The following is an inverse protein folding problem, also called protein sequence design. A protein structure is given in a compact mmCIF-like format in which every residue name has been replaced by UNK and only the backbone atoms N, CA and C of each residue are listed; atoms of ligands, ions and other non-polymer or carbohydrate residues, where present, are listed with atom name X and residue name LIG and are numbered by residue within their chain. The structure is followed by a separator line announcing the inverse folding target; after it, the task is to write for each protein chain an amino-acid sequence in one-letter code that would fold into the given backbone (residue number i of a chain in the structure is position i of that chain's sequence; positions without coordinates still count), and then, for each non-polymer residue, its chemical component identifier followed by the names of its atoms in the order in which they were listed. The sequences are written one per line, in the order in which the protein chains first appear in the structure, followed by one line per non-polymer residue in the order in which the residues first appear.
data_IF_673713325874
#
_entry.id   IF_673713325874
#
_cell.length_a   1.000
_cell.length_b   1.000
_cell.length_c   1.000
_cell.angle_alpha   90.00
_cell.angle_beta   90.00
_cell.angle_gamma   90.00
#
_symmetry.space_group_name_H-M   'P 1'
#
loop_
_entity.id
_entity.type
_entity.pdbx_description
1 polymer ?
#
# COMPACT_ATOMS: atom_id res chain seq x y z
N UNK A 1 10.67 9.07 30.30
CA UNK A 1 9.83 9.51 29.03
C UNK A 1 9.51 10.08 27.84
N UNK A 2 9.73 9.41 27.08
CA UNK A 2 9.73 10.10 25.44
C UNK A 2 8.76 10.95 25.03
N UNK A 3 9.02 11.55 25.04
CA UNK A 3 8.38 12.94 24.43
C UNK A 3 7.67 12.51 23.23
N UNK A 4 6.05 12.06 23.36
CA UNK A 4 5.29 11.56 21.62
C UNK A 4 4.93 13.12 20.97
N UNK A 5 6.30 13.51 19.60
CA UNK A 5 5.91 14.72 19.32
C UNK A 5 4.78 14.10 18.27
N UNK A 6 4.10 14.76 17.77
CA UNK A 6 3.32 14.53 16.42
C UNK A 6 3.65 15.93 15.51
N UNK A 7 4.06 15.55 14.40
CA UNK A 7 4.50 16.57 13.56
C UNK A 7 4.09 16.47 12.31
N UNK A 8 4.26 17.47 11.49
CA UNK A 8 3.45 17.16 9.74
C UNK A 8 4.87 16.85 9.04
N UNK A 9 4.53 15.62 8.18
CA UNK A 9 5.61 15.02 7.53
C UNK A 9 4.89 14.97 6.05
N UNK A 10 6.24 15.01 5.53
CA UNK A 10 5.72 14.96 3.96
C UNK A 10 6.05 13.21 3.33
N UNK A 11 4.89 12.54 3.43
CA UNK A 11 4.93 11.03 3.10
C UNK A 11 5.43 10.85 1.35
N UNK A 12 5.81 9.28 1.03
CA UNK A 12 5.79 9.21 -0.32
C UNK A 12 4.78 9.62 -1.71
N UNK A 13 3.88 9.58 -1.21
CA UNK A 13 2.39 10.41 -1.83
C UNK A 13 2.64 11.57 -2.05
N UNK A 14 3.63 12.40 -1.39
CA UNK A 14 3.96 13.45 -1.89
C UNK A 14 2.93 14.68 -1.11
N UNK A 15 1.63 14.17 -0.07
CA UNK A 15 0.80 14.66 1.13
C UNK A 15 1.69 15.40 1.93
N UNK A 16 1.34 15.79 2.87
CA UNK A 16 1.49 15.87 4.28
C UNK A 16 0.56 14.87 5.37
N UNK A 17 1.33 14.06 5.83
CA UNK A 17 0.68 13.49 7.26
C UNK A 17 1.15 13.99 8.23
N UNK A 18 0.34 13.71 9.64
CA UNK A 18 0.79 14.37 10.85
C UNK A 18 1.18 12.66 11.45
N UNK A 19 2.41 12.45 11.65
CA UNK A 19 3.38 11.04 11.86
C UNK A 19 3.81 11.40 13.44
N UNK A 20 3.40 10.48 14.42
CA UNK A 20 3.48 10.25 15.93
C UNK A 20 5.27 9.61 15.61
N UNK A 21 6.19 10.51 16.24
CA UNK A 21 7.17 10.52 16.15
C UNK A 21 7.72 9.20 17.42
N UNK A 22 7.92 8.36 17.84
CA UNK A 22 8.05 7.34 19.88
C UNK A 22 9.15 7.48 19.99
N UNK A 23 10.27 7.23 18.68
CA UNK A 23 11.44 6.54 19.31
C UNK A 23 12.01 7.70 19.84
N UNK A 24 12.80 7.22 20.75
CA UNK A 24 13.96 7.78 21.49
C UNK A 24 15.12 8.36 20.95
N UNK A 25 15.93 8.96 21.41
CA UNK A 25 17.23 9.62 20.34
C UNK A 25 17.30 10.37 19.24
N UNK A 26 18.21 10.92 18.71
CA UNK A 26 18.66 11.31 17.48
C UNK A 26 18.31 10.47 16.58
N UNK A 27 18.90 9.22 17.01
CA UNK A 27 18.81 7.88 15.83
C UNK A 27 17.79 7.50 15.22
N UNK A 28 16.77 7.07 16.69
CA UNK A 28 15.19 6.59 16.19
C UNK A 28 14.22 7.61 15.69
N UNK A 29 14.56 8.84 15.95
CA UNK A 29 13.69 10.00 15.13
C UNK A 29 14.14 9.71 14.13
N UNK A 30 15.28 9.76 13.40
CA UNK A 30 15.74 9.87 12.13
C UNK A 30 14.71 8.22 11.20
N UNK A 31 15.05 7.46 12.03
CA UNK A 31 14.31 6.24 11.42
C UNK A 31 12.78 6.28 11.47
N UNK A 32 12.03 6.84 12.57
CA UNK A 32 10.97 7.31 12.54
C UNK A 32 10.34 7.97 10.95
N UNK A 33 11.31 9.26 11.07
CA UNK A 33 11.48 10.21 9.60
C UNK A 33 11.57 9.56 8.55
N UNK A 34 12.54 8.63 8.18
CA UNK A 34 12.64 7.64 7.29
C UNK A 34 11.53 6.91 6.48
N UNK A 35 10.91 6.13 7.89
CA UNK A 35 9.59 5.81 7.97
C UNK A 35 8.34 6.13 6.87
N UNK A 36 8.06 7.27 7.96
CA UNK A 36 7.28 8.48 7.40
C UNK A 36 7.26 8.77 5.96
N UNK A 37 8.50 9.08 5.73
CA UNK A 37 8.67 9.95 4.34
C UNK A 37 8.94 8.83 3.38
N UNK A 38 8.60 7.45 3.84
CA UNK A 38 8.56 6.27 2.71
C UNK A 38 7.33 5.47 2.69
N UNK A 39 6.03 5.78 3.53
CA UNK A 39 4.60 5.53 3.63
C UNK A 39 3.70 6.42 2.57
N UNK A 40 3.00 5.96 2.61
CA UNK A 40 2.04 7.14 1.70
C UNK A 40 1.07 7.32 3.44
N UNK A 41 0.34 8.48 3.13
CA UNK A 41 -0.35 9.15 3.76
C UNK A 41 -1.63 8.29 4.42
N UNK A 42 -2.02 8.30 5.37
CA UNK A 42 -3.62 8.05 5.83
C UNK A 42 -4.67 7.94 4.91
N UNK A 43 -5.05 9.39 4.40
CA UNK A 43 -5.60 9.59 3.34
C UNK A 43 -5.31 8.79 1.84
N UNK A 44 -4.58 8.60 1.18
CA UNK A 44 -4.03 8.04 0.47
C UNK A 44 -4.45 6.10 0.74
N UNK A 45 -3.71 5.71 1.58
CA UNK A 45 -3.95 4.90 2.30
C UNK A 45 -5.71 3.71 2.38
N UNK A 46 -6.24 4.80 2.61
CA UNK A 46 -7.58 4.82 2.59
C UNK A 46 -8.40 4.51 1.48
N UNK A 47 -8.23 5.15 0.49
CA UNK A 47 -8.18 5.25 -0.21
C UNK A 47 -7.82 4.07 -1.78
N UNK A 48 -6.83 3.58 -1.02
CA UNK A 48 -6.33 1.88 -1.77
C UNK A 48 -7.11 0.92 -1.35
N UNK A 49 -7.55 0.97 0.13
CA UNK A 49 -8.08 0.23 0.92
C UNK A 49 -9.14 0.05 0.40
N UNK A 50 -10.48 1.29 -0.19
CA UNK A 50 -11.47 1.36 -0.35
C UNK A 50 -11.46 0.47 -2.12
N UNK A 51 -10.75 1.37 -2.57
CA UNK A 51 -10.50 0.80 -4.78
C UNK A 51 -10.27 -0.86 -4.52
N UNK A 52 -9.92 -1.06 -3.77
CA UNK A 52 -9.43 -2.81 -3.31
C UNK A 52 -10.52 -3.75 -2.59
N UNK A 53 -11.76 -3.09 -2.16
CA UNK A 53 -12.54 -3.48 -1.51
C UNK A 53 -12.95 -4.76 -1.97
N UNK A 54 -13.36 -5.56 -1.50
CA UNK A 54 -14.14 -7.20 -2.15
C UNK A 54 -15.33 -6.91 -3.24
N UNK A 55 -15.17 -7.14 -4.13
CA UNK A 55 -16.24 -7.06 -5.04
C UNK A 55 -17.23 -8.21 -6.02
N UNK A 56 -18.41 -8.19 -5.81
CA UNK A 56 -19.66 -9.04 -5.86
C UNK A 56 -19.54 -9.75 -7.42
N UNK A 57 -18.97 -8.73 -8.46
CA UNK A 57 -19.06 -9.65 -10.19
C UNK A 57 -17.74 -8.65 -10.51
N UNK A 58 -17.22 -9.91 -11.27
CA UNK A 58 -16.21 -9.76 -12.95
C UNK A 58 -15.30 -10.85 -12.47
N UNK A 59 -14.79 -10.87 -13.95
CA UNK A 59 -13.36 -11.61 -14.08
C UNK A 59 -12.44 -10.70 -14.74
N UNK A 60 -11.68 -11.13 -14.39
CA UNK A 60 -10.40 -10.49 -15.44
C UNK A 60 -9.47 -12.07 -15.95
N UNK A 61 -9.63 -11.41 -17.20
CA UNK A 61 -8.84 -12.20 -17.96
C UNK A 61 -7.59 -11.94 -17.94
N UNK A 62 -6.45 -13.03 -17.51
CA UNK A 62 -5.23 -12.98 -17.62
C UNK A 62 -4.80 -14.25 -18.04
N UNK A 63 -3.45 -14.62 -18.69
CA UNK A 63 -2.46 -15.46 -18.78
C UNK A 63 -2.13 -15.95 -17.34
N UNK A 64 -2.05 -17.26 -17.09
CA UNK A 64 -1.28 -17.58 -15.93
C UNK A 64 -0.08 -18.36 -16.72
N UNK A 65 1.01 -18.30 -16.04
CA UNK A 65 2.28 -18.71 -16.53
C UNK A 65 2.26 -20.22 -16.11
N UNK A 66 2.66 -20.96 -16.37
CA UNK A 66 3.28 -22.41 -15.65
C UNK A 66 3.87 -22.07 -14.49
N UNK A 67 3.59 -22.85 -13.26
CA UNK A 67 4.20 -23.13 -12.39
C UNK A 67 5.35 -23.96 -12.40
N UNK A 68 6.66 -23.53 -11.61
CA UNK A 68 7.36 -24.35 -11.60
C UNK A 68 7.78 -25.31 -10.31
N UNK A 69 8.25 -26.33 -9.83
CA UNK A 69 8.41 -27.14 -8.99
C UNK A 69 8.26 -28.42 -8.91
N UNK A 70 8.16 -29.33 -7.81
CA UNK A 70 7.97 -30.62 -7.93
C UNK A 70 6.33 -30.92 -8.20
N UNK A 71 5.83 -32.07 -9.15
CA UNK A 71 4.64 -32.29 -10.03
C UNK A 71 3.54 -32.10 -8.66
N UNK A 72 3.95 -32.71 -7.69
CA UNK A 72 3.06 -32.97 -6.37
C UNK A 72 2.54 -31.33 -6.25
N UNK A 73 3.94 -30.28 -5.34
CA UNK A 73 3.66 -29.24 -5.29
C UNK A 73 2.93 -28.18 -6.55
N UNK A 74 3.12 -28.38 -7.59
CA UNK A 74 3.07 -27.87 -8.62
C UNK A 74 1.13 -27.78 -8.62
N UNK A 75 0.76 -29.05 -8.42
CA UNK A 75 -0.61 -29.12 -8.44
C UNK A 75 -1.22 -28.75 -7.42
N UNK A 76 -1.04 -28.76 -6.65
CA UNK A 76 -1.49 -27.93 -4.98
C UNK A 76 -1.21 -26.24 -5.13
N UNK A 77 0.11 -25.56 -5.39
CA UNK A 77 0.01 -24.45 -5.65
C UNK A 77 -1.05 -23.91 -6.48
N UNK A 78 -0.94 -24.82 -7.86
CA UNK A 78 -2.09 -24.26 -8.60
C UNK A 78 -3.24 -24.02 -8.28
N UNK A 79 -3.91 -25.39 -7.77
CA UNK A 79 -5.40 -24.78 -7.17
C UNK A 79 -5.20 -23.74 -5.85
N UNK A 80 -4.32 -23.55 -5.14
CA UNK A 80 -4.37 -22.23 -4.10
C UNK A 80 -4.26 -20.61 -5.45
N UNK A 81 -3.68 -20.88 -6.31
CA UNK A 81 -3.87 -20.08 -7.04
C UNK A 81 -4.72 -19.20 -7.87
N UNK A 82 -5.40 -20.23 -8.25
CA UNK A 82 -7.04 -20.62 -9.07
C UNK A 82 -8.45 -19.94 -7.98
N UNK A 83 -7.83 -20.29 -6.21
CA UNK A 83 -8.94 -19.79 -5.43
C UNK A 83 -8.24 -18.48 -4.95
N UNK A 84 -7.27 -18.04 -5.01
CA UNK A 84 -6.87 -16.48 -5.39
C UNK A 84 -7.35 -15.64 -6.81
N UNK A 85 -7.36 -16.31 -7.66
CA UNK A 85 -7.89 -15.82 -9.16
C UNK A 85 -9.31 -15.58 -8.62
N UNK A 86 -10.22 -16.50 -7.97
CA UNK A 86 -11.50 -16.65 -8.10
C UNK A 86 -12.17 -15.57 -6.83
N UNK A 87 -11.04 -15.01 -5.73
CA UNK A 87 -11.62 -14.18 -5.12
C UNK A 87 -11.02 -12.50 -5.25
N UNK A 88 -9.79 -12.86 -6.10
CA UNK A 88 -9.35 -11.16 -6.74
C UNK A 88 -10.01 -10.91 -7.86
N UNK A 89 -10.50 -11.85 -8.63
CA UNK A 89 -10.66 -11.27 -10.07
C UNK A 89 -11.70 -10.28 -10.44
N UNK A 90 -12.87 -10.47 -9.24
CA UNK A 90 -13.41 -9.16 -9.49
C UNK A 90 -13.26 -8.14 -8.83
N UNK A 91 -12.32 -7.71 -8.50
CA UNK A 91 -11.49 -6.29 -7.67
C UNK A 91 -10.28 -6.34 -9.10
N UNK A 92 -9.86 -7.17 -9.69
CA UNK A 92 -8.78 -6.76 -10.84
C UNK A 92 -9.26 -6.20 -11.89
N UNK A 93 -10.73 -7.17 -12.14
CA UNK A 93 -11.73 -6.27 -13.44
C UNK A 93 -12.38 -4.69 -12.72
N UNK A 94 -12.80 -4.85 -11.56
CA UNK A 94 -12.79 -3.35 -11.16
C UNK A 94 -11.85 -2.07 -11.42
N UNK A 95 -10.38 -2.65 -11.07
CA UNK A 95 -9.39 -1.54 -11.36
C UNK A 95 -8.82 -1.50 -13.04
N UNK A 96 -9.22 -2.43 -13.78
CA UNK A 96 -8.96 -2.35 -14.90
C UNK A 96 -10.00 -1.09 -15.38
N UNK A 97 -11.38 -0.99 -15.14
CA UNK A 97 -12.40 0.16 -15.93
C UNK A 97 -12.32 1.22 -15.28
N UNK A 98 -11.31 1.55 -13.90
CA UNK A 98 -11.17 2.63 -13.08
C UNK A 98 -9.80 3.41 -14.33
N UNK A 99 -10.14 4.87 -14.10
CA UNK A 99 -9.04 5.75 -14.75
C UNK A 99 -7.95 6.27 -13.74
N UNK A 100 -8.27 5.80 -12.21
CA UNK A 100 -7.73 6.21 -11.53
C UNK A 100 -6.24 5.59 -11.12
N UNK A 101 -5.44 6.54 -10.97
CA UNK A 101 -4.21 6.26 -11.39
C UNK A 101 -3.42 5.21 -10.56
N UNK A 102 -3.94 5.31 -9.17
CA UNK A 102 -4.01 4.25 -7.57
C UNK A 102 -4.44 2.95 -8.38
N UNK A 103 -5.44 2.95 -8.96
CA UNK A 103 -5.73 1.55 -9.31
C UNK A 103 -5.33 0.64 -10.65
N UNK A 104 -4.62 1.56 -11.29
CA UNK A 104 -3.50 1.36 -12.06
C UNK A 104 -2.37 0.68 -11.28
N UNK A 105 -2.26 1.21 -10.50
CA UNK A 105 -0.81 0.95 -9.69
C UNK A 105 -1.35 -0.71 -8.89
N UNK A 106 -2.29 -0.32 -7.72
CA UNK A 106 -3.19 -1.80 -7.27
C UNK A 106 -2.92 -3.25 -8.59
N UNK A 107 -3.58 -2.80 -9.66
CA UNK A 107 -3.76 -3.59 -10.67
C UNK A 107 -2.37 -4.30 -10.88
N UNK A 108 -1.47 -3.42 -11.53
CA UNK A 108 0.22 -4.02 -11.16
C UNK A 108 0.70 -4.73 -10.63
N UNK A 109 0.34 -4.29 -9.35
CA UNK A 109 0.68 -5.27 -8.08
C UNK A 109 0.06 -6.69 -8.19
N UNK A 110 -1.18 -6.98 -8.56
CA UNK A 110 -2.09 -7.96 -8.32
C UNK A 110 -1.49 -8.93 -10.02
N UNK A 111 -1.29 -8.26 -11.22
CA UNK A 111 -0.48 -8.75 -12.26
C UNK A 111 0.83 -9.51 -11.61
N UNK A 112 1.48 -8.58 -10.87
CA UNK A 112 2.80 -9.41 -10.63
C UNK A 112 2.70 -10.08 -9.84
N UNK A 113 1.97 -10.49 -8.78
CA UNK A 113 1.76 -11.80 -7.95
C UNK A 113 1.17 -12.81 -8.71
N UNK A 114 0.27 -12.61 -9.60
CA UNK A 114 -0.60 -14.01 -10.57
C UNK A 114 0.85 -14.36 -11.64
N UNK A 115 1.82 -13.88 -12.10
CA UNK A 115 3.02 -13.77 -12.93
C UNK A 115 3.93 -14.72 -12.18
N UNK A 116 4.09 -14.76 -10.68
CA UNK A 116 4.51 -16.02 -9.47
C UNK A 116 4.81 -17.57 -10.15
N UNK A 117 5.60 -17.94 -10.71
CA UNK A 117 5.55 -19.54 -10.74
C UNK A 117 6.07 -20.11 -10.01
N UNK A 118 6.66 -19.79 -8.62
CA UNK A 118 7.38 -20.94 -7.96
C UNK A 118 6.13 -21.34 -7.20
N UNK A 119 5.95 -22.67 -7.36
CA UNK A 119 4.76 -23.52 -6.26
C UNK A 119 5.34 -23.18 -4.88
N UNK A 120 6.25 -22.76 -4.20
CA UNK A 120 6.82 -22.52 -2.91
C UNK A 120 5.97 -21.69 -2.65
N UNK A 121 6.29 -20.67 -3.13
CA UNK A 121 5.71 -19.51 -2.98
C UNK A 121 4.09 -19.30 -2.34
N UNK A 122 3.68 -19.64 -3.28
CA UNK A 122 1.96 -20.26 -3.33
C UNK A 122 1.71 -21.20 -2.27
N UNK A 123 2.87 -22.17 -1.76
CA UNK A 123 2.48 -22.94 -1.02
C UNK A 123 2.56 -22.69 0.73
N UNK A 124 3.50 -21.33 0.87
CA UNK A 124 3.72 -20.50 1.83
C UNK A 124 2.78 -19.37 2.40
N UNK A 125 2.45 -19.19 1.13
CA UNK A 125 1.27 -18.15 1.32
C UNK A 125 -0.20 -18.51 1.41
N UNK A 126 -0.03 -19.88 1.61
CA UNK A 126 -1.78 -20.03 1.47
C UNK A 126 -2.61 -19.75 2.33
N UNK A 127 -2.25 -19.12 3.62
CA UNK A 127 -3.24 -18.55 4.79
C UNK A 127 -2.64 -17.21 4.79
N UNK A 128 -2.22 -16.74 3.73
CA UNK A 128 -2.19 -15.19 3.49
C UNK A 128 -3.44 -14.62 2.35
N UNK A 129 -4.10 -13.69 3.45
CA UNK A 129 -4.95 -12.35 2.52
C UNK A 129 -4.35 -11.75 1.44
N UNK A 130 -4.20 -12.15 0.44
CA UNK A 130 -3.43 -11.69 -0.61
C UNK A 130 -4.41 -10.42 -1.03
N UNK A 131 -4.52 -9.42 -1.14
CA UNK A 131 -5.83 -8.57 -1.69
C UNK A 131 -6.08 -7.67 -0.37
N UNK A 132 -6.06 -8.23 0.83
CA UNK A 132 -5.98 -7.71 1.84
C UNK A 132 -5.46 -5.88 1.40
N UNK A 133 -6.55 -4.94 2.04
CA UNK A 133 -6.02 -3.49 1.78
C UNK A 133 -4.59 -2.83 2.12
N UNK A 134 -4.71 -3.52 3.43
CA UNK A 134 -2.83 -3.17 3.45
C UNK A 134 -1.97 -3.94 2.94
N UNK A 135 -1.99 -5.03 2.60
CA UNK A 135 -0.94 -5.97 1.83
C UNK A 135 -1.24 -5.05 0.65
N UNK A 136 -1.86 -4.59 -0.28
CA UNK A 136 -2.38 -3.51 -1.49
C UNK A 136 -0.70 -2.49 -1.14
N UNK A 137 -1.31 -1.89 0.01
CA UNK A 137 -0.67 -0.48 0.23
C UNK A 137 0.98 -0.80 0.43
N UNK A 138 1.23 -1.60 1.46
CA UNK A 138 2.39 -2.35 0.82
C UNK A 138 3.24 -2.82 -0.19
N UNK A 139 2.50 -3.00 -1.13
CA UNK A 139 3.05 -3.24 -1.96
C UNK A 139 2.84 -2.26 -2.93
N UNK A 140 1.96 -1.16 -3.28
CA UNK A 140 2.01 -0.20 -4.38
C UNK A 140 3.59 0.53 -3.30
N UNK A 141 3.72 0.88 -1.84
CA UNK A 141 4.89 1.61 -1.45
C UNK A 141 6.28 0.84 -1.71
N UNK A 142 6.11 -0.13 -1.71
CA UNK A 142 7.60 -0.76 -2.61
C UNK A 142 7.52 -0.86 -4.16
N UNK A 143 6.63 -0.35 -4.89
CA UNK A 143 6.39 0.05 -6.32
C UNK A 143 7.27 1.47 -6.31
N UNK A 144 6.41 2.33 -5.38
CA UNK A 144 6.51 3.67 -5.31
C UNK A 144 8.16 4.12 -4.98
N UNK A 145 8.62 3.38 -4.12
CA UNK A 145 10.17 4.09 -3.62
C UNK A 145 11.38 4.18 -4.71
N UNK A 146 11.47 5.04 -4.55
CA UNK A 146 12.95 5.08 -5.52
C UNK A 146 14.00 4.10 -4.89
N UNK A 147 14.38 4.30 -3.33
CA UNK A 147 15.58 3.57 -3.09
C UNK A 147 14.97 2.10 -2.11
N UNK A 148 15.88 1.30 -2.06
CA UNK A 148 15.29 -0.15 -1.15
C UNK A 148 15.75 0.47 0.18
N UNK A 149 14.72 0.35 0.97
CA UNK A 149 14.91 0.73 2.52
C UNK A 149 15.23 -0.75 3.42
N UNK A 150 15.90 -0.78 3.71
CA UNK A 150 15.97 -2.31 4.90
C UNK A 150 14.89 -2.52 5.69
N UNK A 151 13.71 -2.12 4.90
CA UNK A 151 12.67 -2.97 5.86
C UNK A 151 12.56 -4.16 5.62
N UNK A 152 12.46 -4.79 6.73
CA UNK A 152 11.61 -6.24 6.44
C UNK A 152 11.51 -6.90 4.97
N UNK A 153 12.73 -7.69 4.71
CA UNK A 153 11.84 -8.37 3.33
C UNK A 153 10.72 -9.22 3.38
N UNK A 154 9.72 -9.13 3.18
CA UNK A 154 8.84 -9.95 3.44
C UNK A 154 8.08 -11.16 2.49
N UNK A 155 8.65 -12.16 2.29
CA UNK A 155 8.14 -13.43 1.99
C UNK A 155 7.16 -13.77 1.34
N UNK A 156 6.44 -12.73 1.56
CA UNK A 156 4.51 -12.88 0.80
C UNK A 156 4.34 -11.48 0.15
N UNK A 157 5.50 -10.90 0.22
CA UNK A 157 5.64 -9.73 -0.99
C UNK A 157 5.60 -10.18 -2.65
N UNK A 158 5.02 -9.58 -3.39
CA UNK A 158 5.25 -10.36 -4.76
C UNK A 158 6.56 -9.44 -5.12
N UNK A 159 6.57 -7.61 -4.87
CA UNK A 159 7.73 -6.95 -5.11
C UNK A 159 9.08 -7.96 -4.52
N UNK A 160 8.92 -7.97 -3.16
CA UNK A 160 10.66 -9.03 -2.83
C UNK A 160 10.29 -10.06 -3.32
N UNK A 161 9.40 -10.93 -3.99
CA UNK A 161 9.49 -11.97 -4.40
C UNK A 161 10.58 -11.85 -5.75
N UNK A 162 9.85 -10.90 -6.98
CA UNK A 162 10.17 -10.44 -7.86
C UNK A 162 11.96 -9.61 -7.90
N UNK A 163 11.97 -8.59 -6.71
CA UNK A 163 13.75 -8.35 -6.45
C UNK A 163 14.76 -9.09 -6.68
N UNK A 164 14.19 -10.59 -6.19
CA UNK A 164 15.20 -11.80 -5.65
C UNK A 164 15.35 -12.38 -7.09
N UNK A 165 14.57 -12.81 -7.97
CA UNK A 165 14.16 -13.41 -8.74
C UNK A 165 14.30 -12.90 -10.42
N UNK A 166 14.16 -11.68 -10.17
CA UNK A 166 13.40 -10.82 -11.68
C UNK A 166 13.53 -9.69 -11.94
N UNK A 167 14.12 -8.66 -11.50
CA UNK A 167 14.01 -7.42 -11.28
C UNK A 167 12.96 -6.59 -12.94
N UNK A 168 13.33 -7.24 -13.84
CA UNK A 168 12.68 -6.65 -14.84
C UNK A 168 11.24 -7.07 -14.97
N UNK A 169 10.29 -7.49 -14.27
CA UNK A 169 8.70 -8.06 -13.60
C UNK A 169 8.54 -6.25 -12.74
N UNK A 170 9.18 -6.00 -11.91
CA UNK A 170 8.83 -4.83 -11.26
C UNK A 170 9.46 -3.59 -11.98
N UNK A 171 10.36 -3.46 -13.05
CA UNK A 171 10.62 -2.17 -13.59
C UNK A 171 9.16 -2.06 -14.61
N UNK A 172 8.73 -3.44 -15.17
CA UNK A 172 7.44 -3.12 -16.32
C UNK A 172 6.42 -2.72 -15.45
N UNK A 173 5.44 -3.20 -13.92
CA UNK A 173 4.95 -2.59 -13.00
C UNK A 173 4.93 -0.98 -13.10
N UNK A 174 6.27 -0.68 -12.78
CA UNK A 174 6.26 0.57 -12.31
C UNK A 174 6.36 1.68 -13.48
N UNK A 175 6.39 1.26 -14.82
CA UNK A 175 6.24 1.82 -16.22
C UNK A 175 4.64 1.69 -16.34
N UNK A 176 3.83 0.54 -16.00
CA UNK A 176 2.67 0.67 -16.06
C UNK A 176 1.93 1.57 -14.99
N UNK A 177 2.43 1.84 -14.00
CA UNK A 177 2.21 2.72 -12.73
C UNK A 177 2.74 4.32 -12.95
N UNK A 178 3.69 4.17 -13.87
CA UNK A 178 4.24 5.42 -14.28
C UNK A 178 3.51 6.74 -14.30
N UNK A 179 2.32 6.46 -14.62
CA UNK A 179 1.11 8.06 -14.11
C UNK A 179 0.95 8.35 -12.75
N UNK A 180 0.79 7.55 -11.55
CA UNK A 180 0.85 7.26 -10.32
C UNK A 180 1.87 8.12 -10.03
N UNK A 181 3.21 7.34 -10.50
CA UNK A 181 4.60 7.99 -10.16
C UNK A 181 4.81 9.48 -10.64
N UNK A 182 4.35 9.72 -11.53
CA UNK A 182 4.52 11.16 -12.08
C UNK A 182 3.55 12.39 -11.25
N UNK A 183 2.03 11.87 -11.11
CA UNK A 183 1.25 12.53 -10.93
C UNK A 183 1.63 12.70 -9.35
N UNK A 184 2.21 12.34 -8.37
CA UNK A 184 2.76 12.64 -7.02
C UNK A 184 3.86 13.90 -7.15
N UNK A 185 4.44 13.74 -8.17
CA UNK A 185 5.34 15.10 -8.44
C UNK A 185 4.82 15.86 -8.63
N UNK A 186 3.72 16.80 -9.14
CA UNK A 186 2.81 18.00 -9.24
C UNK A 186 1.77 18.18 -8.92
N UNK A 187 1.41 18.19 -7.34
CA UNK A 187 0.78 18.37 -6.60
C UNK A 187 1.15 19.18 -5.17
N UNK A 188 1.42 20.44 -5.46
CA UNK A 188 1.14 20.96 -3.60
C UNK A 188 -0.18 20.62 -3.55
N UNK A 189 -0.75 20.23 -2.31
CA UNK A 189 -1.71 19.82 -1.85
C UNK A 189 -2.29 21.39 -1.44
N UNK A 190 -4.05 21.20 -1.46
CA UNK A 190 -4.37 22.47 -0.88
C UNK A 190 -4.23 22.16 0.10
N UNK A 191 -3.29 23.40 0.69
CA UNK A 191 -3.49 22.95 2.23
C UNK A 191 -4.75 24.08 2.78
N UNK A 192 -5.25 22.91 3.78
CA UNK A 192 -6.50 23.69 4.09
C UNK A 192 -5.58 23.51 5.56
N UNK A 193 -4.96 24.72 5.92
CA UNK A 193 -4.43 24.73 7.42
C UNK A 193 -6.31 24.88 8.32
N UNK A 194 -5.55 23.89 9.55
CA UNK A 194 -6.61 24.07 10.37
C UNK A 194 -6.40 25.03 10.83
N UNK A 195 -7.34 26.00 10.92
CA UNK A 195 -8.14 27.08 12.29
C UNK A 195 -7.23 26.91 13.21
N UNK A 196 -7.26 27.40 14.02
CA UNK A 196 -7.12 27.12 15.48
C UNK A 196 -8.16 27.61 15.78
N UNK A 197 -8.64 26.78 16.80
CA UNK A 197 -9.83 26.82 17.57
C UNK A 197 -9.59 28.27 18.69
N UNK A 198 -10.87 29.53 18.36
CA UNK A 198 -10.71 31.01 18.97
C UNK A 198 -11.08 30.23 20.78
N UNK A 199 -10.35 30.34 21.66
CA UNK A 199 -11.14 29.59 22.66
C UNK A 199 -12.37 30.87 23.10
N UNK A 200 -13.28 30.11 22.93
CA UNK A 200 -14.51 31.29 23.69
C UNK A 200 -14.26 31.60 25.36
N UNK A 201 -14.39 32.93 25.37
CA UNK A 201 -14.08 33.69 26.61
C UNK A 201 -15.35 33.36 27.56
N UNK A 202 -14.47 33.13 28.70
CA UNK A 202 -16.00 32.24 30.22
C UNK A 202 -16.79 33.69 30.60
N UNK A 203 -18.18 33.52 30.09
CA UNK A 203 -18.89 34.17 30.89
C UNK A 203 -19.28 33.95 32.45
N UNK A 204 -18.60 34.81 33.26
CA UNK A 204 -18.65 34.81 34.59
C UNK A 204 -19.90 35.52 34.64
N UNK A 205 -21.30 35.14 34.89
CA UNK A 205 -22.29 35.55 35.29
C UNK A 205 -23.19 35.57 36.66
N UNK A 206 -22.57 34.90 37.71
CA UNK A 206 -23.52 34.62 39.36
C UNK A 206 -23.95 35.72 39.68
N UNK A 207 -25.84 35.54 39.79
CA UNK A 207 -26.46 36.32 40.77
C UNK A 207 -27.96 36.34 39.65
N UNK A 208 -28.72 35.36 40.88
CA UNK A 208 -29.37 36.25 42.06
C UNK A 208 -30.09 34.71 43.18
N UNK A 209 -29.76 34.98 44.04
CA UNK A 209 -30.69 34.55 45.26
C UNK A 209 -29.82 35.89 46.45
N UNK A 210 -31.14 36.85 46.62
CA UNK A 210 -31.80 37.43 47.59
C UNK A 210 -33.23 38.11 46.82
#
# INVERSE_FOLDING_TARGET
MGAHITAPTKCLCGHLDLFSFTSPGMGGRRQDRLYASSTICGECSAHIRELVAPQAKGFYQMSLPQLAGHPRSVSWAQSLRLAHIRTLGPIMAHLKCSTDPVAVAALAVFEMLFKITDAQYWIAGRDHAFGAGHWVVSEIEHLMRKRDLAMHENSRSAYCYWKRVNPAVIDQAKQDAAVLLSSFALAPGKTTTPQPAQAKPSEAGTSVFL
#
